data_IF_819498312284
#
_entry.id   IF_819498312284
#
_cell.length_a   1.000
_cell.length_b   1.000
_cell.length_c   1.000
_cell.angle_alpha   90.00
_cell.angle_beta   90.00
_cell.angle_gamma   90.00
#
_symmetry.space_group_name_H-M   'P 1'
#
loop_
_entity.id
_entity.type
_entity.pdbx_description
1 polymer ?
#
# COMPACT_ATOMS: atom_id res chain seq x y z
N UNK A 1 62.57 -53.24 43.89
CA UNK A 1 63.82 -53.12 43.33
C UNK A 1 64.19 -52.42 42.44
N UNK A 2 63.80 -51.21 42.08
CA UNK A 2 64.36 -50.37 41.41
C UNK A 2 63.71 -50.18 40.19
N UNK A 3 62.79 -48.76 40.19
CA UNK A 3 62.79 -47.56 38.84
C UNK A 3 63.13 -47.71 37.60
N UNK A 4 62.22 -47.11 36.82
CA UNK A 4 62.31 -45.86 35.90
C UNK A 4 61.11 -45.52 35.40
N UNK A 5 60.46 -44.56 35.32
CA UNK A 5 59.08 -43.55 34.91
C UNK A 5 60.10 -42.66 33.54
N UNK A 6 59.39 -41.72 32.68
CA UNK A 6 58.21 -41.89 32.78
C UNK A 6 58.09 -41.72 31.01
N UNK A 7 56.32 -41.55 30.16
CA UNK A 7 56.27 -41.17 29.46
C UNK A 7 54.79 -40.71 29.17
N UNK A 8 54.65 -39.51 29.46
CA UNK A 8 53.51 -38.28 29.23
C UNK A 8 52.58 -38.75 28.26
N UNK A 9 51.24 -38.77 28.47
CA UNK A 9 49.84 -38.72 27.88
C UNK A 9 49.15 -38.43 28.58
N UNK A 10 49.05 -37.07 28.94
CA UNK A 10 47.83 -36.81 30.04
C UNK A 10 46.36 -36.80 29.14
N UNK A 11 45.29 -37.59 29.98
CA UNK A 11 44.60 -37.47 30.17
C UNK A 11 44.08 -37.09 31.87
N UNK A 12 43.47 -35.76 31.87
CA UNK A 12 41.96 -35.52 32.03
C UNK A 12 41.30 -34.48 31.54
N UNK A 13 40.06 -34.21 31.15
CA UNK A 13 39.19 -33.94 32.43
C UNK A 13 37.56 -33.48 31.93
N UNK A 14 36.69 -34.19 32.14
CA UNK A 14 35.42 -33.88 32.07
C UNK A 14 34.98 -32.51 32.27
N UNK A 15 34.57 -31.76 31.70
CA UNK A 15 33.85 -30.70 32.00
C UNK A 15 32.45 -30.95 31.53
N UNK A 16 31.61 -31.30 32.50
CA UNK A 16 30.30 -30.71 32.26
C UNK A 16 29.77 -29.28 33.09
N UNK A 17 30.05 -28.47 32.24
CA UNK A 17 29.34 -27.33 32.82
C UNK A 17 28.15 -25.91 31.80
N UNK A 18 27.35 -26.30 32.27
CA UNK A 18 26.31 -25.40 32.00
C UNK A 18 26.68 -24.43 31.16
N UNK A 19 26.21 -23.75 29.92
CA UNK A 19 25.85 -22.59 29.22
C UNK A 19 24.79 -22.54 28.85
N UNK A 20 23.96 -21.73 29.01
CA UNK A 20 22.62 -21.51 28.97
C UNK A 20 22.75 -20.92 27.18
N UNK A 21 21.37 -21.31 26.93
CA UNK A 21 20.77 -20.30 26.25
C UNK A 21 20.61 -19.25 26.06
N UNK A 22 21.63 -18.38 25.07
CA UNK A 22 21.88 -16.75 25.63
C UNK A 22 22.10 -16.04 23.65
N UNK A 23 20.75 -16.09 23.01
CA UNK A 23 21.22 -15.47 21.73
C UNK A 23 19.92 -16.22 21.27
N UNK A 24 18.72 -16.43 21.45
CA UNK A 24 17.65 -15.56 20.52
C UNK A 24 18.45 -14.10 20.08
N UNK A 25 19.02 -14.00 18.99
CA UNK A 25 18.70 -12.41 18.39
C UNK A 25 17.77 -11.58 18.89
N UNK A 26 18.45 -10.54 19.62
CA UNK A 26 17.52 -10.21 20.45
C UNK A 26 17.31 -8.65 19.14
N UNK A 27 16.29 -9.40 18.35
CA UNK A 27 15.94 -8.61 17.13
C UNK A 27 15.51 -7.73 17.21
N UNK A 28 16.02 -6.33 17.06
CA UNK A 28 15.68 -5.12 17.76
C UNK A 28 14.70 -5.04 16.53
N UNK A 29 13.04 -4.81 17.19
CA UNK A 29 12.28 -5.13 16.56
C UNK A 29 12.01 -3.83 15.57
N UNK A 30 12.09 -4.92 14.28
CA UNK A 30 11.94 -3.97 12.90
C UNK A 30 10.64 -2.69 13.45
N UNK A 31 11.60 -1.85 12.79
CA UNK A 31 11.42 -0.33 13.07
C UNK A 31 10.82 -0.10 11.34
N UNK A 32 9.55 1.07 12.04
CA UNK A 32 9.52 1.65 10.25
C UNK A 32 10.17 2.79 9.92
N UNK A 33 10.43 3.31 8.81
CA UNK A 33 10.65 4.32 8.67
C UNK A 33 9.88 5.71 8.94
N UNK A 34 10.77 6.32 9.95
CA UNK A 34 9.83 7.49 10.19
C UNK A 34 9.17 8.54 9.16
N UNK A 35 8.69 9.51 9.41
CA UNK A 35 7.56 10.31 9.24
C UNK A 35 8.69 11.29 8.26
N UNK A 36 9.40 11.89 9.42
CA UNK A 36 10.34 12.26 8.39
C UNK A 36 11.66 12.09 7.68
N UNK A 37 11.86 10.89 8.01
CA UNK A 37 12.60 10.27 7.04
C UNK A 37 12.24 9.68 5.78
N UNK A 38 10.70 9.51 5.65
CA UNK A 38 9.71 9.45 4.53
C UNK A 38 9.61 10.97 3.73
N UNK A 39 9.68 12.14 4.40
CA UNK A 39 9.64 13.39 3.47
C UNK A 39 10.82 14.02 3.45
N UNK A 40 11.81 13.09 3.77
CA UNK A 40 13.50 13.77 3.62
C UNK A 40 13.54 13.13 1.90
N UNK A 41 13.31 11.92 2.04
CA UNK A 41 13.07 10.75 0.71
C UNK A 41 12.88 11.37 -0.79
N UNK A 42 11.27 12.14 0.01
CA UNK A 42 10.32 12.76 -0.95
C UNK A 42 11.24 13.84 -1.75
N UNK A 43 11.69 15.04 -0.65
CA UNK A 43 12.60 16.62 -0.68
C UNK A 43 13.48 16.10 -1.92
N UNK A 44 14.56 14.98 -1.53
CA UNK A 44 15.64 14.66 -1.96
C UNK A 44 15.90 13.55 -3.30
N UNK A 45 14.16 13.62 -3.45
CA UNK A 45 13.66 12.89 -5.00
C UNK A 45 13.46 13.62 -5.67
N UNK A 46 12.43 14.48 -5.23
CA UNK A 46 11.86 16.03 -5.86
C UNK A 46 12.86 17.01 -6.35
N UNK A 47 14.00 17.02 -5.62
CA UNK A 47 15.00 17.90 -5.90
C UNK A 47 15.98 17.42 -6.91
N UNK A 48 15.87 16.28 -7.11
CA UNK A 48 16.72 15.41 -8.30
C UNK A 48 15.98 15.58 -9.36
N UNK A 49 14.58 15.09 -9.67
CA UNK A 49 13.80 15.46 -10.30
C UNK A 49 13.61 16.82 -10.85
N UNK A 50 13.22 18.01 -9.63
CA UNK A 50 13.44 18.87 -10.33
C UNK A 50 14.92 19.58 -11.01
N UNK A 51 15.66 19.34 -10.57
CA UNK A 51 17.29 19.67 -11.44
C UNK A 51 16.92 18.79 -12.93
N UNK A 52 16.60 17.65 -13.27
CA UNK A 52 16.54 16.95 -14.29
C UNK A 52 15.89 17.67 -14.99
N UNK A 53 14.52 18.18 -14.22
CA UNK A 53 13.61 18.92 -15.46
C UNK A 53 14.06 20.30 -16.06
N UNK A 54 14.42 20.78 -14.88
CA UNK A 54 15.23 21.94 -15.18
C UNK A 54 16.51 22.34 -16.33
N UNK A 55 17.07 21.21 -16.48
CA UNK A 55 18.58 21.09 -17.17
C UNK A 55 18.01 19.92 -18.31
N UNK A 56 16.68 19.93 -18.65
CA UNK A 56 16.37 18.79 -19.71
C UNK A 56 16.87 19.17 -20.85
N UNK A 57 17.53 19.97 -21.48
CA UNK A 57 18.25 20.41 -22.65
C UNK A 57 19.22 19.71 -23.02
N UNK A 58 19.98 19.66 -22.14
CA UNK A 58 21.19 18.95 -22.05
C UNK A 58 21.12 17.07 -22.56
N UNK A 59 22.08 16.95 -23.41
CA UNK A 59 22.26 15.73 -23.84
C UNK A 59 22.81 14.60 -22.52
N UNK A 60 23.38 14.77 -21.74
CA UNK A 60 23.78 13.90 -20.62
C UNK A 60 23.50 15.00 -19.08
N UNK A 61 23.49 14.02 -18.04
CA UNK A 61 23.61 14.79 -16.82
C UNK A 61 24.80 15.59 -16.11
N UNK A 62 24.29 16.78 -15.87
CA UNK A 62 25.74 17.47 -15.16
C UNK A 62 25.68 16.98 -13.50
N UNK A 63 27.34 17.17 -13.45
CA UNK A 63 27.63 17.21 -12.02
C UNK A 63 26.67 17.41 -10.26
N UNK A 64 25.86 18.30 -10.90
CA UNK A 64 24.73 18.84 -9.94
C UNK A 64 23.86 17.62 -10.16
N UNK A 65 23.42 16.68 -11.13
CA UNK A 65 22.25 16.43 -11.11
C UNK A 65 22.65 14.69 -10.74
N UNK A 66 23.80 14.38 -11.02
CA UNK A 66 24.41 13.37 -10.53
C UNK A 66 24.64 13.08 -8.52
N UNK A 67 25.42 14.17 -8.39
CA UNK A 67 25.16 14.76 -6.98
C UNK A 67 23.59 14.21 -6.20
N UNK A 68 22.79 15.15 -6.59
CA UNK A 68 21.46 15.02 -6.49
C UNK A 68 20.44 13.74 -6.22
N UNK A 69 20.98 13.05 -7.38
CA UNK A 69 20.67 11.50 -7.37
C UNK A 69 21.39 10.53 -6.63
N UNK A 70 22.92 10.73 -6.44
CA UNK A 70 23.92 10.26 -5.93
C UNK A 70 23.36 10.31 -4.12
N UNK A 71 22.27 11.88 -3.59
CA UNK A 71 22.21 11.94 -2.50
C UNK A 71 20.40 11.33 -2.10
N UNK A 72 19.97 11.18 -3.25
CA UNK A 72 18.54 10.51 -3.22
C UNK A 72 18.27 9.39 -2.66
N UNK A 73 19.55 8.35 -3.63
CA UNK A 73 19.42 7.31 -3.37
C UNK A 73 20.35 6.71 -1.84
N UNK A 74 21.41 7.51 -1.81
CA UNK A 74 21.82 7.52 -0.27
C UNK A 74 21.09 7.52 0.95
N UNK A 75 20.21 8.76 0.56
CA UNK A 75 19.16 9.07 1.69
C UNK A 75 18.28 7.74 1.78
N UNK A 76 17.99 7.14 0.34
CA UNK A 76 16.97 6.33 0.29
C UNK A 76 17.40 5.17 0.80
N UNK A 77 18.87 4.41 1.11
CA UNK A 77 19.37 3.67 1.26
C UNK A 77 19.41 3.87 3.19
N UNK A 78 20.05 4.89 3.37
CA UNK A 78 19.78 5.18 4.88
C UNK A 78 18.79 4.97 5.94
N UNK A 79 17.54 5.30 5.01
CA UNK A 79 16.12 5.40 5.40
C UNK A 79 15.85 4.10 5.48
N UNK A 80 16.13 3.10 4.91
CA UNK A 80 16.05 1.78 4.81
C UNK A 80 16.91 0.86 5.68
N UNK A 81 18.15 0.93 5.63
CA UNK A 81 18.89 0.59 6.66
C UNK A 81 18.93 1.10 8.12
N UNK A 82 18.57 2.13 8.34
CA UNK A 82 18.37 2.69 10.04
C UNK A 82 17.16 3.64 10.38
N UNK A 83 16.17 2.53 9.99
CA UNK A 83 14.90 3.45 10.24
C UNK A 83 14.37 3.57 11.63
N UNK A 84 14.25 4.59 12.09
CA UNK A 84 13.98 5.73 12.84
C UNK A 84 13.07 5.88 13.41
N UNK A 85 11.37 4.95 12.99
CA UNK A 85 10.41 5.37 13.43
C UNK A 85 10.33 4.19 14.51
N UNK A 86 8.55 4.40 15.01
CA UNK A 86 8.15 3.34 16.04
C UNK A 86 8.43 1.47 15.85
N UNK A 87 7.88 0.96 16.56
CA UNK A 87 8.29 -0.37 16.60
C UNK A 87 7.09 -0.77 15.46
N UNK A 88 7.69 -1.58 14.55
CA UNK A 88 6.76 -2.99 13.58
C UNK A 88 6.07 -3.54 13.98
N UNK A 89 4.59 -3.27 14.35
CA UNK A 89 3.92 -4.58 14.80
C UNK A 89 2.87 -4.80 13.47
N UNK A 90 3.66 -6.43 13.76
CA UNK A 90 2.47 -7.37 12.27
C UNK A 90 1.18 -7.44 13.18
N UNK A 91 0.13 -7.55 12.10
CA UNK A 91 -1.15 -7.66 12.45
C UNK A 91 -1.58 -8.69 11.80
N UNK A 92 -0.96 -10.22 12.14
CA UNK A 92 -1.31 -11.25 11.37
C UNK A 92 -2.67 -11.72 11.69
N UNK A 93 -3.09 -11.59 13.24
CA UNK A 93 -4.44 -12.30 13.62
C UNK A 93 -5.49 -11.32 14.08
N UNK A 94 -6.93 -11.87 14.17
CA UNK A 94 -7.67 -10.94 14.39
C UNK A 94 -7.34 -10.21 15.86
N UNK A 95 -6.91 -11.57 16.58
CA UNK A 95 -6.17 -10.75 18.03
C UNK A 95 -5.41 -9.76 18.27
N UNK A 96 -4.70 -9.58 16.94
CA UNK A 96 -3.40 -8.51 17.62
C UNK A 96 -4.51 -7.10 17.11
N UNK A 97 -5.15 -6.92 16.84
CA UNK A 97 -5.43 -5.52 15.75
C UNK A 97 -6.51 -5.10 17.01
N UNK A 98 -5.52 -3.85 17.47
CA UNK A 98 -6.08 -2.98 18.07
C UNK A 98 -5.42 -1.36 17.93
N UNK A 99 -6.22 -0.56 18.63
CA UNK A 99 -5.67 0.68 18.37
C UNK A 99 -6.76 1.44 17.14
N UNK A 100 -6.64 2.34 16.62
CA UNK A 100 -7.52 3.64 15.72
C UNK A 100 -6.97 3.12 14.12
N UNK A 101 -8.03 2.71 13.72
CA UNK A 101 -7.71 2.39 11.97
C UNK A 101 -9.01 3.50 10.80
N UNK A 102 -7.63 3.82 10.11
CA UNK A 102 -8.60 4.44 8.92
C UNK A 102 -8.05 4.06 7.20
N UNK A 103 -8.58 4.49 6.60
CA UNK A 103 -8.22 3.91 5.34
C UNK A 103 -7.71 5.80 4.63
N UNK A 104 -6.83 5.05 4.09
CA UNK A 104 -6.13 6.00 3.48
C UNK A 104 -5.54 6.01 1.98
N UNK A 105 -5.59 7.26 1.62
CA UNK A 105 -5.33 7.47 -0.30
C UNK A 105 -4.43 7.11 -0.31
N UNK A 106 -3.26 6.37 -1.79
CA UNK A 106 -2.10 6.79 -1.84
C UNK A 106 -2.17 7.78 -2.84
N UNK A 107 -1.80 9.12 -2.04
CA UNK A 107 -1.26 10.17 -3.14
C UNK A 107 -0.72 10.35 -3.43
N UNK A 108 0.47 9.57 -4.11
CA UNK A 108 1.63 9.97 -4.86
C UNK A 108 1.33 8.70 -6.21
N UNK A 109 0.28 7.78 -5.75
CA UNK A 109 0.16 7.15 -7.16
C UNK A 109 -1.02 7.82 -7.52
N UNK A 110 -2.25 8.65 -6.77
CA UNK A 110 -3.20 9.16 -7.14
C UNK A 110 -2.56 10.58 -8.23
N UNK A 111 -1.27 11.25 -8.11
CA UNK A 111 -0.59 12.32 -8.38
C UNK A 111 -0.30 11.55 -9.73
N UNK A 112 0.49 10.60 -9.48
CA UNK A 112 1.20 10.04 -10.78
C UNK A 112 -0.15 9.52 -12.38
N UNK A 113 -0.83 9.16 -11.59
CA UNK A 113 -2.25 8.73 -12.23
C UNK A 113 -2.96 10.45 -13.18
N UNK A 114 -2.89 11.26 -12.83
CA UNK A 114 -2.93 12.57 -12.95
C UNK A 114 -2.43 13.17 -13.79
N UNK A 115 -0.76 13.01 -13.94
CA UNK A 115 0.27 13.48 -14.51
C UNK A 115 0.02 12.59 -15.69
N UNK A 116 -0.18 11.15 -15.96
CA UNK A 116 -0.08 10.71 -17.00
C UNK A 116 -1.20 10.73 -17.70
N UNK A 117 -2.47 11.23 -17.21
CA UNK A 117 -3.76 11.47 -17.76
C UNK A 117 -3.64 12.56 -18.66
N UNK A 118 -3.08 13.92 -18.01
CA UNK A 118 -2.95 15.23 -18.54
C UNK A 118 -2.10 14.94 -19.24
N UNK A 119 -0.96 14.48 -19.66
CA UNK A 119 0.03 14.14 -20.24
C UNK A 119 -0.29 13.67 -21.55
N UNK A 120 -0.97 12.24 -21.83
CA UNK A 120 -1.34 12.09 -22.60
C UNK A 120 -3.31 12.40 -23.17
N UNK A 121 -3.79 13.29 -22.71
CA UNK A 121 -4.65 13.88 -22.81
C UNK A 121 -4.47 15.56 -23.64
N UNK A 122 -2.91 16.11 -23.43
CA UNK A 122 -2.25 17.04 -24.15
C UNK A 122 -1.43 16.17 -25.19
N UNK A 123 -1.11 14.79 -25.52
CA UNK A 123 -0.81 14.55 -26.46
C UNK A 123 -2.03 14.24 -27.47
N UNK A 124 -3.26 14.23 -26.98
CA UNK A 124 -4.42 13.54 -28.18
C UNK A 124 -4.99 15.47 -28.77
N UNK A 125 -4.89 16.19 -27.68
CA UNK A 125 -4.91 18.06 -28.29
C UNK A 125 -3.82 18.24 -29.47
N UNK A 126 -2.49 18.05 -29.25
CA UNK A 126 -1.59 18.01 -30.50
C UNK A 126 -2.16 17.23 -31.54
N UNK A 127 -2.76 16.09 -31.61
CA UNK A 127 -2.91 14.88 -32.72
C UNK A 127 -4.07 15.70 -33.47
N UNK A 128 -5.34 16.40 -32.43
CA UNK A 128 -6.19 16.91 -32.84
C UNK A 128 -6.06 18.18 -33.66
N UNK A 129 -5.20 19.02 -33.31
CA UNK A 129 -4.36 20.48 -33.61
C UNK A 129 -3.87 20.28 -35.14
N UNK A 130 -3.33 19.28 -35.06
CA UNK A 130 -1.80 18.68 -36.24
C UNK A 130 -2.55 18.10 -37.56
N UNK A 131 -3.83 17.71 -36.99
CA UNK A 131 -4.54 17.20 -38.07
C UNK A 131 -5.42 17.87 -38.89
N UNK A 132 -6.12 18.68 -37.77
CA UNK A 132 -7.25 20.42 -38.29
C UNK A 132 -6.60 20.78 -38.73
N UNK A 133 -5.09 21.18 -38.74
CA UNK A 133 -4.26 22.24 -39.73
C UNK A 133 -3.71 21.51 -40.75
N UNK A 134 -3.59 21.02 -40.95
CA UNK A 134 -3.22 19.53 -42.04
C UNK A 134 -1.34 19.58 -41.83
N UNK A 135 -1.01 19.78 -40.76
CA UNK A 135 0.38 19.48 -40.70
C UNK A 135 1.03 17.92 -40.06
N UNK A 136 -0.18 17.07 -39.88
CA UNK A 136 0.11 15.75 -39.70
C UNK A 136 -0.83 15.13 -40.63
N UNK A 137 -0.90 14.24 -41.23
CA UNK A 137 -1.70 13.00 -41.44
C UNK A 137 -2.15 11.44 -40.42
N UNK A 138 -3.54 11.11 -40.47
CA UNK A 138 -3.75 10.22 -39.45
C UNK A 138 -2.76 9.07 -39.90
N UNK A 139 -1.87 8.44 -41.23
CA UNK A 139 -1.28 7.30 -41.37
C UNK A 139 -0.29 7.98 -40.81
N UNK A 140 0.82 9.20 -40.52
CA UNK A 140 1.84 9.83 -39.64
C UNK A 140 1.28 9.04 -37.91
N UNK A 141 0.29 10.02 -38.00
CA UNK A 141 0.22 9.40 -35.85
C UNK A 141 -0.13 7.86 -35.70
N UNK A 142 -0.33 6.88 -36.60
CA UNK A 142 -0.84 5.59 -36.37
C UNK A 142 0.76 4.99 -36.54
N UNK A 143 1.82 5.66 -37.39
CA UNK A 143 3.03 4.96 -37.66
C UNK A 143 4.01 5.74 -36.37
N UNK A 144 3.58 6.58 -36.12
CA UNK A 144 4.53 6.89 -34.59
C UNK A 144 4.20 5.59 -33.53
N UNK A 145 2.67 5.99 -32.96
CA UNK A 145 2.09 4.94 -32.11
C UNK A 145 2.92 3.79 -32.50
N UNK A 146 2.37 3.07 -33.43
CA UNK A 146 3.30 2.08 -33.81
C UNK A 146 4.97 1.61 -33.65
N UNK A 147 5.30 2.61 -33.57
CA UNK A 147 7.13 2.73 -34.10
C UNK A 147 7.12 2.56 -32.27
N UNK A 148 6.18 3.36 -31.93
CA UNK A 148 6.19 3.32 -30.46
C UNK A 148 6.26 2.08 -29.47
N UNK A 149 5.19 1.62 -29.99
CA UNK A 149 4.81 0.07 -29.14
C UNK A 149 5.57 -1.04 -29.80
N UNK A 150 6.12 -1.36 -30.62
CA UNK A 150 7.03 -1.72 -31.61
C UNK A 150 8.06 -1.63 -30.98
N UNK A 151 8.71 -0.66 -30.69
CA UNK A 151 9.98 -0.09 -29.83
C UNK A 151 10.25 -0.28 -27.97
N UNK A 152 8.81 -0.49 -27.53
CA UNK A 152 8.50 -0.60 -26.00
C UNK A 152 8.45 -2.31 -25.88
N UNK A 153 7.85 -3.25 -27.24
CA UNK A 153 8.01 -4.28 -26.72
C UNK A 153 8.91 -5.19 -27.16
N UNK A 154 9.99 -4.66 -27.71
CA UNK A 154 10.83 -5.63 -28.50
C UNK A 154 12.75 -5.47 -27.44
N UNK A 155 11.89 -4.08 -26.56
CA UNK A 155 13.00 -3.63 -25.36
C UNK A 155 12.58 -4.34 -24.06
N UNK A 156 11.31 -5.06 -24.16
CA UNK A 156 10.72 -5.51 -22.90
C UNK A 156 10.81 -7.35 -22.98
N UNK A 157 11.03 -7.31 -24.53
CA UNK A 157 11.04 -9.02 -24.52
C UNK A 157 12.15 -9.29 -24.74
N UNK A 158 13.01 -8.42 -25.59
CA UNK A 158 14.42 -9.16 -25.37
C UNK A 158 15.89 -8.65 -24.66
N UNK A 159 15.71 -7.44 -24.29
CA UNK A 159 16.17 -7.00 -23.00
C UNK A 159 17.59 -6.24 -23.85
N UNK A 160 17.20 -5.83 -25.46
CA UNK A 160 18.22 -4.86 -25.89
C UNK A 160 17.37 -3.81 -26.23
N UNK A 161 18.57 -2.34 -26.38
CA UNK A 161 17.79 -1.32 -27.15
C UNK A 161 17.98 -1.17 -27.93
N UNK A 162 16.21 -1.37 -28.47
CA UNK A 162 15.87 -1.01 -29.86
C UNK A 162 16.27 0.51 -30.50
N UNK A 163 16.92 0.17 -31.26
CA UNK A 163 17.52 1.75 -31.88
C UNK A 163 16.02 2.44 -32.68
N UNK A 164 14.65 2.11 -31.62
CA UNK A 164 13.34 3.02 -32.91
C UNK A 164 14.21 4.26 -32.63
N UNK A 165 14.20 4.83 -33.73
CA UNK A 165 14.33 6.38 -34.15
C UNK A 165 13.08 7.01 -33.08
N UNK A 166 13.61 7.44 -31.94
CA UNK A 166 12.65 7.97 -31.53
C UNK A 166 12.76 9.31 -30.65
N UNK A 167 13.41 9.92 -31.67
CA UNK A 167 14.26 11.09 -31.83
C UNK A 167 13.17 11.62 -33.30
N UNK A 168 12.99 10.93 -33.79
CA UNK A 168 11.85 11.48 -35.26
C UNK A 168 10.29 10.77 -34.86
N UNK A 169 10.29 10.58 -33.96
CA UNK A 169 8.55 10.37 -33.68
C UNK A 169 8.22 11.33 -32.78
N UNK A 170 7.06 11.99 -33.58
CA UNK A 170 5.98 13.09 -32.70
C UNK A 170 5.76 12.63 -31.34
N UNK A 171 5.21 13.37 -30.38
CA UNK A 171 5.01 12.82 -29.36
C UNK A 171 3.79 12.25 -28.69
N UNK A 172 3.08 12.01 -30.23
CA UNK A 172 1.67 11.24 -30.23
C UNK A 172 1.39 10.28 -29.67
N UNK A 173 2.66 9.74 -29.29
CA UNK A 173 2.94 8.15 -28.39
C UNK A 173 2.53 8.42 -27.23
N UNK A 174 2.70 9.56 -26.82
CA UNK A 174 2.14 10.05 -24.98
C UNK A 174 0.97 9.45 -25.05
N UNK A 175 -0.16 9.28 -25.96
CA UNK A 175 -1.39 9.10 -26.36
C UNK A 175 -1.67 7.79 -24.78
N UNK A 176 -0.71 7.41 -25.42
CA UNK A 176 -0.82 5.83 -24.70
C UNK A 176 -1.09 5.62 -22.86
N UNK A 177 -0.37 6.66 -22.63
CA UNK A 177 -0.19 7.11 -21.10
C UNK A 177 -1.89 7.21 -20.60
N UNK A 178 -2.67 7.89 -21.24
CA UNK A 178 -4.19 7.64 -20.89
C UNK A 178 -4.53 6.72 -19.87
N UNK A 179 -4.54 5.49 -20.80
CA UNK A 179 -4.84 4.26 -20.29
C UNK A 179 -4.51 3.84 -19.07
N UNK A 180 -3.03 3.51 -18.91
CA UNK A 180 -2.20 3.37 -17.15
C UNK A 180 -2.22 4.71 -16.63
N UNK A 181 -2.96 6.09 -16.68
CA UNK A 181 -2.92 7.26 -15.91
C UNK A 181 -4.82 7.34 -15.67
N UNK A 182 -5.50 6.69 -16.28
CA UNK A 182 -6.78 6.60 -15.81
C UNK A 182 -7.27 5.03 -14.91
N UNK A 183 -6.69 4.15 -15.25
CA UNK A 183 -6.50 3.07 -14.27
C UNK A 183 -5.79 3.21 -12.94
N UNK A 184 -5.03 4.16 -13.11
CA UNK A 184 -4.35 4.11 -11.57
C UNK A 184 -5.32 5.20 -11.01
N UNK A 185 -5.92 6.38 -11.46
CA UNK A 185 -7.13 7.23 -10.92
C UNK A 185 -7.89 6.26 -10.73
N UNK A 186 -8.37 5.46 -11.10
CA UNK A 186 -9.74 4.44 -10.91
C UNK A 186 -9.61 3.84 -9.46
N UNK A 187 -8.26 2.87 -9.39
CA UNK A 187 -7.55 2.07 -8.63
C UNK A 187 -7.29 3.35 -7.29
N UNK A 188 -7.50 4.34 -7.42
CA UNK A 188 -6.97 5.10 -6.22
C UNK A 188 -8.65 6.06 -5.70
N UNK A 189 -9.81 5.73 -6.61
CA UNK A 189 -10.78 6.60 -6.74
C UNK A 189 -11.41 5.97 -5.25
N UNK A 190 -11.79 4.59 -5.93
CA UNK A 190 -12.88 3.59 -5.08
C UNK A 190 -12.36 3.70 -3.65
N UNK A 191 -11.07 4.07 -3.00
CA UNK A 191 -10.72 3.84 -1.53
C UNK A 191 -11.19 5.84 -1.11
N UNK A 192 -11.15 6.15 -2.18
CA UNK A 192 -11.44 7.97 -1.91
C UNK A 192 -12.78 7.86 -1.28
N UNK A 193 -13.98 7.33 -2.52
CA UNK A 193 -15.06 7.48 -2.61
C UNK A 193 -15.84 6.65 -1.29
N UNK A 194 -15.25 5.03 -1.34
CA UNK A 194 -15.83 4.30 -0.25
C UNK A 194 -14.96 4.15 1.25
N UNK A 195 -14.05 5.43 1.43
CA UNK A 195 -13.49 5.69 2.20
C UNK A 195 -14.09 4.95 3.76
N UNK A 196 -15.43 5.24 4.03
CA UNK A 196 -15.69 4.99 4.83
C UNK A 196 -15.17 5.22 6.71
N UNK A 197 -16.04 5.20 7.73
CA UNK A 197 -15.65 5.88 8.60
C UNK A 197 -14.49 5.62 9.60
N UNK A 198 -13.92 6.09 10.74
CA UNK A 198 -12.79 5.90 10.73
C UNK A 198 -13.21 4.66 12.20
N UNK A 199 -12.45 4.21 12.54
CA UNK A 199 -13.11 3.12 13.47
C UNK A 199 -11.82 2.42 14.53
N UNK A 200 -12.33 2.38 15.74
CA UNK A 200 -11.08 1.83 16.93
C UNK A 200 -11.16 0.51 17.84
N UNK A 201 -10.31 -0.25 17.79
CA UNK A 201 -10.65 -1.69 18.40
C UNK A 201 -9.98 -1.12 19.79
N UNK A 202 -11.04 -1.66 20.74
CA UNK A 202 -9.78 -1.37 22.36
C UNK A 202 -9.79 -2.71 22.55
N UNK A 203 -8.64 -3.01 24.22
CA UNK A 203 -8.26 -4.15 24.14
C UNK A 203 -9.23 -4.93 24.25
N UNK A 204 -10.48 -4.49 25.00
CA UNK A 204 -11.52 -5.72 24.71
C UNK A 204 -12.23 -6.54 23.85
N UNK A 205 -11.48 -5.97 22.85
CA UNK A 205 -11.75 -6.52 21.46
C UNK A 205 -13.44 -5.59 21.24
N UNK A 206 -13.67 -4.15 22.05
CA UNK A 206 -14.75 -3.61 21.43
C UNK A 206 -14.32 -2.56 20.62
N UNK A 207 -15.57 -2.31 19.46
CA UNK A 207 -15.59 -1.48 17.96
C UNK A 207 -16.35 -0.29 18.18
N UNK A 208 -15.47 0.62 18.12
CA UNK A 208 -16.03 2.37 18.35
C UNK A 208 -16.04 2.83 16.57
N UNK A 209 -16.80 3.77 16.39
CA UNK A 209 -16.92 4.11 15.38
C UNK A 209 -16.90 5.94 15.53
N UNK A 210 -16.34 6.45 14.15
CA UNK A 210 -15.87 7.79 14.48
C UNK A 210 -17.02 8.44 14.09
N UNK A 211 -18.03 9.24 14.61
CA UNK A 211 -19.19 10.30 13.89
C UNK A 211 -19.18 11.59 13.90
N UNK A 212 -19.76 12.05 14.12
CA UNK A 212 -19.76 13.73 14.01
C UNK A 212 -19.29 14.58 15.18
N UNK A 213 -20.40 13.71 16.43
CA UNK A 213 -19.96 13.97 17.83
C UNK A 213 -18.82 13.44 18.54
N UNK A 214 -17.75 12.97 17.75
CA UNK A 214 -16.75 11.95 18.66
C UNK A 214 -16.79 10.12 17.66
N UNK A 215 -16.60 9.37 19.03
CA UNK A 215 -16.69 8.15 19.29
C UNK A 215 -17.50 7.58 19.73
N UNK A 216 -18.16 6.62 19.01
CA UNK A 216 -19.62 6.07 19.40
C UNK A 216 -18.74 4.65 19.08
N UNK A 217 -19.56 3.84 20.77
CA UNK A 217 -19.46 2.20 20.15
C UNK A 217 -20.47 1.67 19.12
N UNK A 218 -19.91 0.58 18.42
CA UNK A 218 -20.08 0.05 17.56
C UNK A 218 -21.14 -1.47 18.26
N UNK A 219 -21.36 -1.38 19.04
CA UNK A 219 -22.35 -2.10 20.32
C UNK A 219 -23.71 -1.43 20.37
N UNK A 220 -25.28 -1.23 20.37
CA UNK A 220 -26.16 -2.82 20.09
C UNK A 220 -26.64 -2.35 21.88
N UNK A 221 -26.00 -1.27 22.57
CA UNK A 221 -26.50 -1.60 24.34
C UNK A 221 -27.53 -0.75 24.48
N UNK A 222 -27.67 0.85 23.62
CA UNK A 222 -28.91 1.59 23.95
C UNK A 222 -29.83 1.61 22.94
N UNK A 223 -30.57 0.93 22.83
CA UNK A 223 -32.42 1.07 22.42
C UNK A 223 -32.43 1.45 20.81
N UNK A 224 -31.79 2.11 20.43
CA UNK A 224 -31.90 3.03 19.28
C UNK A 224 -31.66 2.02 17.81
N UNK A 225 -30.23 1.01 17.91
CA UNK A 225 -29.64 0.64 16.65
C UNK A 225 -29.62 -0.93 16.60
N UNK A 226 -30.82 -1.70 15.93
CA UNK A 226 -30.62 -2.86 15.55
C UNK A 226 -30.57 -2.94 14.52
N UNK A 227 -29.64 -3.73 14.02
CA UNK A 227 -28.85 -4.11 12.64
C UNK A 227 -29.45 -5.40 12.38
N UNK A 228 -30.41 -4.95 11.35
CA UNK A 228 -30.65 -6.89 10.30
C UNK A 228 -29.57 -7.52 9.34
N UNK A 229 -28.85 -6.45 9.03
CA UNK A 229 -27.83 -7.17 8.02
C UNK A 229 -25.85 -6.65 8.21
N UNK A 230 -25.70 -7.23 7.66
CA UNK A 230 -24.18 -6.73 7.69
C UNK A 230 -23.66 -7.23 6.64
N UNK A 231 -23.38 -6.33 5.70
CA UNK A 231 -21.90 -7.22 4.34
C UNK A 231 -21.19 -6.29 4.00
N UNK A 232 -19.78 -7.02 3.51
CA UNK A 232 -18.98 -6.79 3.45
C UNK A 232 -18.51 -7.18 2.02
N UNK A 233 -18.04 -5.87 1.07
CA UNK A 233 -18.07 -6.30 -0.37
C UNK A 233 -16.62 -6.30 -0.51
N UNK A 234 -15.52 -6.58 0.26
CA UNK A 234 -13.85 -6.47 0.10
C UNK A 234 -13.48 -5.29 -0.07
N UNK A 235 -14.71 -3.93 -0.20
CA UNK A 235 -13.98 -2.71 0.08
C UNK A 235 -14.35 -2.22 1.34
N UNK A 236 -15.81 -2.19 1.58
CA UNK A 236 -16.14 -1.51 3.01
C UNK A 236 -16.74 -2.57 3.81
N UNK A 237 -17.33 -2.36 4.83
CA UNK A 237 -18.36 -3.32 5.40
C UNK A 237 -19.31 -2.28 6.26
N UNK A 238 -20.43 -2.49 5.48
CA UNK A 238 -21.77 -1.49 5.55
C UNK A 238 -22.47 -2.33 6.71
N UNK A 239 -23.19 -1.72 7.73
CA UNK A 239 -24.20 -2.32 8.86
C UNK A 239 -25.28 -1.28 8.29
N UNK A 240 -26.31 -2.61 8.38
CA UNK A 240 -27.43 -1.54 7.50
C UNK A 240 -28.63 -2.12 9.08
N UNK A 241 -29.45 -0.81 9.04
CA UNK A 241 -30.24 -0.77 10.75
C UNK A 241 -31.36 -1.64 10.11
N UNK A 242 -32.51 -2.44 10.87
CA UNK A 242 -33.83 -2.79 10.80
C UNK A 242 -34.92 -1.74 10.31
N UNK A 243 -34.53 -0.22 10.70
CA UNK A 243 -35.36 0.74 10.61
C UNK A 243 -35.02 1.21 9.35
N UNK A 244 -35.87 2.21 8.41
CA UNK A 244 -35.39 3.31 7.47
C UNK A 244 -34.71 4.34 8.16
N UNK A 245 -35.26 4.99 9.31
CA UNK A 245 -34.81 6.30 10.20
C UNK A 245 -33.08 6.32 9.90
N UNK A 246 -32.60 5.18 10.46
CA UNK A 246 -31.20 4.71 11.09
C UNK A 246 -30.15 4.68 9.93
N UNK A 247 -29.34 5.97 9.36
CA UNK A 247 -28.24 5.69 8.28
C UNK A 247 -27.49 4.23 8.12
N UNK A 248 -27.24 3.17 7.34
CA UNK A 248 -25.96 2.89 7.44
C UNK A 248 -24.50 3.41 7.85
N UNK A 249 -24.22 2.15 8.63
CA UNK A 249 -22.68 2.71 8.85
C UNK A 249 -21.89 1.76 7.71
N UNK A 250 -20.83 2.65 7.91
CA UNK A 250 -20.06 2.32 6.79
C UNK A 250 -18.52 2.10 6.84
N UNK A 251 -17.77 1.48 7.23
CA UNK A 251 -16.25 1.18 7.67
C UNK A 251 -15.63 0.77 6.61
N UNK A 252 -14.07 0.82 6.43
CA UNK A 252 -13.46 0.56 5.53
C UNK A 252 -12.93 -0.47 5.47
N UNK A 253 -12.99 -1.46 4.91
CA UNK A 253 -11.96 -2.80 5.06
C UNK A 253 -10.81 -3.02 4.01
N UNK A 254 -10.36 -1.75 2.96
CA UNK A 254 -9.44 -1.97 2.10
C UNK A 254 -8.48 -0.72 1.86
N UNK A 255 -7.64 -0.90 2.22
CA UNK A 255 -6.37 -0.05 2.62
C UNK A 255 -6.59 0.64 3.93
N UNK A 256 -6.87 0.21 4.69
CA UNK A 256 -6.91 -0.24 5.97
C UNK A 256 -5.79 0.13 6.88
N UNK A 257 -5.42 1.23 7.98
CA UNK A 257 -4.13 1.16 8.22
C UNK A 257 -3.93 2.04 9.40
N UNK A 258 -3.55 0.83 10.98
CA UNK A 258 -3.45 1.58 11.88
C UNK A 258 -2.85 2.75 12.20
N UNK A 259 -3.41 4.08 12.68
CA UNK A 259 -3.27 5.20 12.62
C UNK A 259 -1.82 5.43 13.81
N UNK A 260 -1.76 4.59 14.85
CA UNK A 260 -0.95 4.72 15.56
C UNK A 260 0.50 4.03 15.35
N UNK A 261 0.46 2.81 14.66
CA UNK A 261 1.56 2.31 14.38
C UNK A 261 2.03 2.41 12.67
N UNK A 262 0.75 3.00 11.88
CA UNK A 262 1.02 2.77 10.24
C UNK A 262 0.99 1.46 9.65
N UNK A 263 1.03 0.42 10.51
CA UNK A 263 0.48 -1.23 10.00
C UNK A 263 -0.65 -1.43 9.06
N UNK A 264 -0.37 -1.77 7.80
CA UNK A 264 -1.33 -2.11 6.94
C UNK A 264 -2.58 -3.41 7.53
N UNK A 265 -3.65 -3.22 8.39
CA UNK A 265 -4.59 -3.96 8.51
C UNK A 265 -5.15 -4.96 7.06
N UNK A 266 -4.79 -6.23 7.21
CA UNK A 266 -4.86 -6.96 6.22
C UNK A 266 -6.78 -7.33 5.98
N UNK A 267 -7.14 -7.72 4.65
CA UNK A 267 -8.74 -7.15 4.33
C UNK A 267 -9.14 -8.33 5.30
N UNK A 268 -8.54 -9.73 4.81
CA UNK A 268 -8.82 -10.70 5.59
C UNK A 268 -8.69 -10.69 7.20
N UNK A 269 -7.98 -10.34 8.19
CA UNK A 269 -7.79 -10.26 9.40
C UNK A 269 -8.90 -9.33 9.81
N UNK A 270 -9.27 -8.28 9.52
CA UNK A 270 -10.04 -7.42 9.26
C UNK A 270 -11.84 -8.21 8.71
N UNK A 271 -11.89 -9.02 7.98
CA UNK A 271 -12.85 -9.41 7.70
C UNK A 271 -13.15 -10.88 8.95
N UNK A 272 -12.47 -11.46 9.00
CA UNK A 272 -11.77 -12.89 10.40
C UNK A 272 -12.59 -11.79 11.60
N UNK A 273 -11.99 -10.85 11.95
CA UNK A 273 -12.28 -9.87 13.10
C UNK A 273 -14.00 -9.95 13.50
N UNK A 274 -14.38 -8.56 12.01
CA UNK A 274 -15.91 -8.34 12.27
C UNK A 274 -16.61 -10.12 12.42
N UNK A 275 -16.22 -10.70 11.36
CA UNK A 275 -16.87 -12.15 11.45
C UNK A 275 -16.99 -12.76 13.13
N UNK A 276 -15.48 -12.90 13.81
CA UNK A 276 -15.86 -13.57 14.73
C UNK A 276 -16.63 -13.39 15.94
N UNK A 277 -16.68 -11.49 16.22
CA UNK A 277 -17.53 -10.92 16.47
C UNK A 277 -18.85 -10.88 16.37
N UNK A 278 -19.60 -10.58 14.79
CA UNK A 278 -20.92 -10.90 14.40
C UNK A 278 -21.53 -12.20 14.74
N UNK A 279 -20.69 -13.79 14.90
CA UNK A 279 -21.07 -14.48 15.47
C UNK A 279 -21.41 -14.61 16.71
N UNK A 280 -20.57 -14.29 17.86
CA UNK A 280 -20.74 -13.97 19.05
C UNK A 280 -22.15 -13.06 19.22
N UNK A 281 -22.37 -12.32 18.78
CA UNK A 281 -23.33 -11.63 18.60
C UNK A 281 -25.01 -11.66 18.19
N UNK A 282 -24.81 -13.59 17.45
CA UNK A 282 -25.78 -14.53 17.25
C UNK A 282 -26.30 -14.23 15.72
N UNK A 283 -25.74 -13.42 14.84
CA UNK A 283 -25.20 -13.02 12.87
C UNK A 283 -24.93 -14.72 12.53
N UNK A 284 -26.13 -15.14 11.34
CA UNK A 284 -25.51 -16.43 10.72
C UNK A 284 -24.49 -15.58 9.68
N UNK A 285 -23.29 -16.27 9.21
CA UNK A 285 -22.57 -15.57 8.55
C UNK A 285 -22.37 -16.30 7.08
N UNK A 286 -22.35 -15.71 6.33
CA UNK A 286 -22.16 -16.44 4.70
C UNK A 286 -20.57 -16.10 3.94
N UNK A 287 -20.35 -16.53 3.86
CA UNK A 287 -18.63 -16.31 3.19
C UNK A 287 -18.54 -16.53 1.70
N UNK A 288 -18.61 -14.99 1.33
CA UNK A 288 -19.18 -14.91 -0.38
C UNK A 288 -17.50 -15.26 -0.83
N UNK A 289 -16.11 -14.25 -0.39
CA UNK A 289 -15.20 -14.40 -1.09
C UNK A 289 -14.43 -14.18 -0.05
N UNK A 290 -13.39 -15.43 0.49
CA UNK A 290 -12.19 -15.63 1.55
C UNK A 290 -10.94 -14.52 1.08
N UNK A 291 -11.30 -14.58 -0.22
CA UNK A 291 -9.74 -13.98 -0.34
C UNK A 291 -9.52 -12.69 -0.45
N UNK A 292 -11.12 -12.32 -1.11
CA UNK A 292 -11.46 -10.68 -1.25
C UNK A 292 -11.71 -10.22 0.88
N UNK A 293 -12.10 -10.77 1.40
CA UNK A 293 -12.67 -10.79 2.46
C UNK A 293 -14.47 -10.67 2.78
N UNK A 294 -15.07 -11.40 1.75
CA UNK A 294 -15.88 -10.74 2.00
C UNK A 294 -17.30 -11.48 1.79
N UNK A 295 -17.83 -10.95 3.16
CA UNK A 295 -19.16 -11.81 3.81
C UNK A 295 -20.13 -11.05 3.67
N UNK A 296 -21.33 -11.84 4.39
CA UNK A 296 -22.71 -11.43 4.75
C UNK A 296 -23.32 -11.83 6.03
N UNK A 297 -23.38 -11.09 6.72
CA UNK A 297 -23.96 -11.67 8.28
C UNK A 297 -25.09 -11.26 7.81
N UNK A 298 -26.41 -11.71 8.89
CA UNK A 298 -27.90 -11.48 9.01
C UNK A 298 -28.05 -12.11 10.41
N UNK A 299 -29.01 -11.17 11.34
CA UNK A 299 -29.60 -11.47 12.14
C UNK A 299 -30.09 -12.67 12.20
N UNK A 300 -30.08 -14.09 12.95
CA UNK A 300 -31.11 -14.84 12.97
C UNK A 300 -32.61 -14.98 13.44
N UNK A 301 -33.67 -14.88 13.10
CA UNK A 301 -35.19 -14.37 13.23
C UNK A 301 -35.41 -15.53 14.74
N UNK A 302 -34.52 -16.09 15.53
CA UNK A 302 -34.86 -16.88 16.89
C UNK A 302 -34.11 -16.52 18.32
N UNK A 303 -33.46 -15.39 18.19
CA UNK A 303 -33.20 -14.48 19.67
C UNK A 303 -34.20 -13.80 19.74
N UNK A 304 -35.80 -13.89 20.66
CA UNK A 304 -36.70 -13.06 21.32
C UNK A 304 -36.53 -14.23 22.80
#
# INVERSE_FOLDING_TARGET
MADQEPCDGDQPDQIDDDMPDTGEDESTPARRVAGWQRALRWVAWLTFLGLAIANCDRESFGPLELLALAAAIGISAWCLATPLGGALVAMDEAADVHGTFVSRTNWGLLLIGVALTVGGSGAIGAIVCDLSTGRATVHDVLTDIGTFVAGWTSEALSGWSYDAHLEHTHAYALFVLVVPGLLLLWWNFVPLVKRGCEFRVEPDASISVRGPRGWGQLLEYDLEYDYAAVTADGTTIRFTSAGDATPAIILPQARVFSRETGTRLRRQVSAELFRQRLARHGFTIEVIDAKRGSFRGRRGLGAM
#
